data_IF_727610271285
#
_entry.id   IF_727610271285
#
_cell.length_a   1.000
_cell.length_b   1.000
_cell.length_c   1.000
_cell.angle_alpha   90.00
_cell.angle_beta   90.00
_cell.angle_gamma   90.00
#
_symmetry.space_group_name_H-M   'P 1'
#
loop_
_entity.id
_entity.type
_entity.pdbx_description
1 polymer ?
#
# COMPACT_ATOMS: atom_id res chain seq x y z
N UNK A 1 52.94 -41.86 -5.72
CA UNK A 1 52.48 -40.32 -5.87
C UNK A 1 50.88 -40.27 -6.33
N UNK A 2 49.79 -41.05 -5.43
CA UNK A 2 49.00 -41.33 -5.48
C UNK A 2 48.18 -39.83 -5.48
N UNK A 3 46.69 -39.96 -6.22
CA UNK A 3 46.32 -38.75 -7.01
C UNK A 3 45.46 -38.99 -6.08
N UNK A 4 45.10 -37.53 -5.01
CA UNK A 4 43.82 -37.23 -4.29
C UNK A 4 42.65 -36.14 -5.24
N UNK A 5 42.24 -37.34 -5.87
CA UNK A 5 40.27 -36.40 -6.62
C UNK A 5 39.68 -36.10 -5.02
N UNK A 6 39.82 -34.68 -4.61
CA UNK A 6 39.20 -34.20 -3.75
C UNK A 6 37.39 -34.50 -4.15
N UNK A 7 36.24 -34.93 -3.76
CA UNK A 7 35.22 -35.11 -4.26
C UNK A 7 34.38 -33.68 -3.38
N UNK A 8 33.94 -33.34 -4.83
CA UNK A 8 32.77 -32.28 -5.10
C UNK A 8 31.79 -32.93 -3.78
N UNK A 9 32.12 -32.23 -2.64
CA UNK A 9 30.71 -31.98 -1.88
C UNK A 9 29.72 -31.24 -2.14
N UNK A 10 28.74 -32.01 -3.31
CA UNK A 10 27.51 -31.35 -3.61
C UNK A 10 26.60 -30.64 -2.46
N UNK A 11 26.56 -29.40 -1.86
CA UNK A 11 25.74 -28.33 -1.23
C UNK A 11 24.63 -29.55 -1.68
N UNK A 12 23.48 -30.24 -0.96
CA UNK A 12 22.34 -30.87 -1.15
C UNK A 12 21.44 -29.40 -1.05
N UNK A 13 20.56 -28.78 -1.94
CA UNK A 13 19.83 -27.82 -1.49
C UNK A 13 18.60 -27.53 -0.23
N UNK A 14 18.51 -27.03 0.11
CA UNK A 14 17.76 -26.96 1.35
C UNK A 14 16.71 -26.96 2.12
N UNK A 15 16.09 -27.54 0.46
CA UNK A 15 14.41 -27.44 0.14
C UNK A 15 14.31 -29.18 -0.12
N UNK A 16 15.42 -30.00 -0.50
CA UNK A 16 14.98 -31.99 -1.16
C UNK A 16 13.92 -32.83 0.14
N UNK A 17 12.42 -32.39 0.17
CA UNK A 17 11.89 -33.02 -0.28
C UNK A 17 12.39 -34.75 -1.12
N UNK A 18 12.37 -35.55 -0.68
CA UNK A 18 13.25 -36.84 -1.71
C UNK A 18 11.61 -38.05 -1.54
N UNK A 19 11.52 -37.93 -2.92
CA UNK A 19 10.62 -39.00 -2.31
C UNK A 19 10.90 -40.60 -2.21
N UNK A 20 10.19 -41.52 -1.71
CA UNK A 20 11.18 -42.51 -1.20
C UNK A 20 11.03 -43.08 -2.20
N UNK A 21 12.23 -44.32 -2.59
CA UNK A 21 12.58 -45.04 -3.03
C UNK A 21 11.74 -45.95 -3.89
N UNK A 22 11.45 -45.93 -5.05
CA UNK A 22 10.39 -47.47 -6.15
C UNK A 22 9.94 -46.76 -6.64
N UNK A 23 9.79 -45.20 -6.87
CA UNK A 23 9.29 -44.61 -7.85
C UNK A 23 9.82 -45.40 -9.37
N UNK A 24 8.16 -44.68 -10.43
CA UNK A 24 8.40 -45.42 -11.18
C UNK A 24 8.21 -44.22 -12.93
N UNK A 25 8.63 -42.60 -12.39
CA UNK A 25 8.70 -41.17 -13.19
C UNK A 25 10.21 -40.49 -12.58
N UNK A 26 10.62 -40.07 -13.04
CA UNK A 26 11.56 -38.72 -12.96
C UNK A 26 11.10 -37.81 -13.60
N UNK A 27 10.79 -36.54 -12.68
CA UNK A 27 10.93 -35.05 -12.85
C UNK A 27 12.36 -34.34 -12.92
N UNK A 28 12.33 -33.86 -13.75
CA UNK A 28 13.42 -32.53 -13.64
C UNK A 28 13.14 -31.42 -13.82
N UNK A 29 13.83 -30.43 -12.80
CA UNK A 29 13.41 -29.35 -12.55
C UNK A 29 14.35 -28.03 -13.53
N UNK A 30 14.20 -26.98 -13.72
CA UNK A 30 14.83 -26.36 -14.41
C UNK A 30 16.14 -25.80 -13.94
N UNK A 31 16.39 -25.95 -12.61
CA UNK A 31 17.83 -25.93 -11.82
C UNK A 31 18.17 -27.68 -11.92
N UNK A 32 18.19 -28.20 -12.98
CA UNK A 32 18.87 -29.28 -13.13
C UNK A 32 18.22 -30.71 -12.33
N UNK A 33 18.22 -30.31 -11.12
CA UNK A 33 17.30 -31.11 -9.88
C UNK A 33 16.49 -32.18 -10.26
N UNK A 34 16.64 -33.66 -10.25
CA UNK A 34 15.60 -34.82 -10.51
C UNK A 34 15.51 -35.36 -9.36
N UNK A 35 13.82 -35.50 -8.99
CA UNK A 35 12.93 -37.06 -8.64
C UNK A 35 12.44 -37.28 -9.15
N UNK A 36 12.68 -39.03 -8.51
CA UNK A 36 12.28 -39.82 -8.80
C UNK A 36 10.96 -40.06 -8.07
N UNK A 37 9.69 -39.77 -8.85
CA UNK A 37 8.47 -39.62 -7.93
C UNK A 37 7.25 -41.08 -8.73
N UNK A 38 6.39 -41.09 -7.62
CA UNK A 38 5.24 -42.38 -7.95
C UNK A 38 4.36 -41.67 -9.29
N UNK A 39 3.91 -42.29 -9.80
CA UNK A 39 3.02 -41.68 -10.94
C UNK A 39 1.71 -42.06 -10.43
N UNK A 40 1.35 -42.56 -9.71
CA UNK A 40 -0.09 -43.09 -8.96
C UNK A 40 0.06 -41.98 -7.87
N UNK A 41 0.61 -41.71 -7.10
CA UNK A 41 0.81 -40.53 -6.14
C UNK A 41 0.65 -39.10 -6.83
N UNK A 42 0.93 -39.16 -7.44
CA UNK A 42 0.59 -37.52 -8.13
C UNK A 42 -0.56 -37.51 -9.35
N UNK A 43 -1.18 -38.38 -9.64
CA UNK A 43 -2.12 -38.60 -10.58
C UNK A 43 -3.37 -39.10 -9.78
N UNK A 44 -3.25 -38.99 -8.27
CA UNK A 44 -4.41 -39.22 -7.43
C UNK A 44 -4.21 -37.72 -6.82
N UNK A 45 -3.22 -36.77 -6.95
CA UNK A 45 -3.51 -35.81 -5.92
C UNK A 45 -3.40 -34.51 -6.75
N UNK A 46 -2.86 -34.74 -8.06
CA UNK A 46 -2.95 -33.86 -9.49
C UNK A 46 -4.06 -34.41 -10.32
N UNK A 47 -5.03 -33.78 -10.95
CA UNK A 47 -5.66 -33.65 -12.42
C UNK A 47 -5.04 -34.01 -13.95
N UNK A 48 -3.52 -32.73 -13.22
CA UNK A 48 -2.49 -32.37 -14.70
C UNK A 48 -1.61 -33.40 -14.38
N UNK A 49 -1.39 -33.91 -13.64
CA UNK A 49 -0.75 -35.18 -13.70
C UNK A 49 -1.47 -36.95 -14.36
N UNK A 50 -2.40 -36.52 -13.65
CA UNK A 50 -3.19 -37.47 -14.14
C UNK A 50 -3.12 -38.19 -15.98
N UNK A 51 -3.26 -37.02 -16.31
CA UNK A 51 -3.54 -36.83 -17.52
C UNK A 51 -2.41 -36.76 -18.50
N UNK A 52 -1.13 -36.22 -17.76
CA UNK A 52 -0.22 -36.52 -18.69
C UNK A 52 0.67 -37.81 -18.42
N UNK A 53 0.15 -38.30 -17.41
CA UNK A 53 0.68 -39.99 -17.29
C UNK A 53 -0.26 -41.04 -18.22
N UNK A 54 -1.44 -41.07 -18.46
CA UNK A 54 -2.44 -41.46 -19.26
C UNK A 54 -1.74 -41.41 -20.91
N UNK A 55 -1.31 -40.25 -20.98
CA UNK A 55 -0.70 -40.29 -22.53
C UNK A 55 0.38 -40.91 -23.40
N UNK A 56 0.68 -42.02 -22.32
CA UNK A 56 2.02 -42.88 -22.51
C UNK A 56 3.39 -42.29 -22.29
N UNK A 57 3.62 -41.69 -20.86
CA UNK A 57 5.15 -41.51 -21.23
C UNK A 57 5.05 -42.55 -19.81
N UNK A 58 5.35 -43.66 -20.41
CA UNK A 58 5.66 -45.50 -20.06
C UNK A 58 7.78 -44.95 -19.25
N UNK A 59 8.48 -44.44 -19.86
CA UNK A 59 9.61 -44.09 -19.55
C UNK A 59 10.43 -42.81 -20.16
N UNK A 60 10.21 -41.73 -19.16
CA UNK A 60 10.77 -40.70 -19.89
C UNK A 60 11.00 -39.63 -18.39
N UNK A 61 12.09 -38.91 -18.43
CA UNK A 61 12.15 -37.92 -18.17
C UNK A 61 11.39 -36.74 -18.27
N UNK A 62 10.02 -35.92 -17.19
CA UNK A 62 9.74 -35.26 -17.15
C UNK A 62 10.17 -33.70 -16.98
N UNK A 63 10.31 -32.29 -17.72
CA UNK A 63 11.00 -31.54 -17.55
C UNK A 63 9.97 -30.50 -16.85
N UNK A 64 10.03 -30.09 -15.81
CA UNK A 64 9.43 -29.02 -15.11
C UNK A 64 9.92 -27.47 -15.29
N UNK A 65 9.00 -26.66 -15.68
CA UNK A 65 10.22 -24.89 -14.97
C UNK A 65 9.97 -24.61 -14.40
N UNK A 66 9.01 -24.91 -13.02
CA UNK A 66 9.52 -24.98 -11.65
C UNK A 66 11.09 -25.31 -11.18
N UNK A 67 11.46 -24.47 -10.26
CA UNK A 67 12.91 -24.57 -9.64
C UNK A 67 12.66 -26.40 -8.63
N UNK A 68 14.10 -26.45 -8.23
CA UNK A 68 14.08 -27.97 -7.07
C UNK A 68 12.69 -27.96 -6.29
N UNK A 69 13.06 -26.08 -5.27
CA UNK A 69 12.15 -26.00 -4.14
C UNK A 69 10.47 -26.41 -4.26
N UNK A 70 9.85 -26.05 -5.31
CA UNK A 70 8.75 -25.44 -5.83
C UNK A 70 8.18 -26.62 -6.07
N UNK A 71 9.02 -27.64 -6.62
CA UNK A 71 8.95 -29.05 -7.14
C UNK A 71 8.66 -29.86 -5.52
N UNK A 72 9.74 -29.77 -5.11
CA UNK A 72 9.44 -30.07 -3.70
C UNK A 72 8.40 -29.92 -3.02
N UNK A 73 8.29 -28.64 -2.93
CA UNK A 73 6.84 -28.36 -2.05
C UNK A 73 5.49 -29.07 -2.43
N UNK A 74 5.43 -29.13 -3.88
CA UNK A 74 4.44 -29.73 -4.09
C UNK A 74 4.69 -31.22 -4.04
N UNK A 75 5.57 -31.72 -3.90
CA UNK A 75 6.00 -33.39 -3.74
C UNK A 75 5.38 -33.48 -2.24
N UNK A 76 6.13 -33.15 -1.22
CA UNK A 76 5.84 -32.58 0.07
C UNK A 76 4.36 -32.53 0.43
N UNK A 77 3.14 -32.12 -0.09
CA UNK A 77 2.15 -31.38 0.06
C UNK A 77 1.28 -33.02 -0.61
N UNK A 78 1.68 -33.85 -1.22
CA UNK A 78 1.27 -35.04 -2.25
C UNK A 78 1.68 -36.18 -1.14
N UNK A 79 2.70 -36.42 -0.72
CA UNK A 79 3.31 -37.43 -0.24
C UNK A 79 2.62 -37.26 1.66
N UNK A 80 2.43 -38.62 2.13
CA UNK A 80 2.10 -38.65 3.19
C UNK A 80 3.08 -38.45 4.57
N UNK A 81 3.42 -36.90 4.44
CA UNK A 81 4.24 -36.58 5.19
C UNK A 81 3.88 -35.26 5.85
N UNK A 82 4.21 -34.98 6.69
CA UNK A 82 4.32 -33.52 7.35
C UNK A 82 4.22 -32.41 6.38
N UNK A 83 3.10 -31.79 6.41
CA UNK A 83 3.10 -30.45 5.28
C UNK A 83 4.04 -29.56 5.90
N UNK A 84 4.57 -28.93 4.55
CA UNK A 84 5.71 -27.80 4.94
C UNK A 84 4.84 -26.05 5.56
N UNK A 85 5.51 -25.85 6.27
CA UNK A 85 5.08 -24.48 6.77
C UNK A 85 5.43 -23.70 5.77
N UNK A 86 3.76 -22.71 5.93
CA UNK A 86 4.10 -21.94 4.78
C UNK A 86 4.32 -20.36 5.85
N UNK A 87 5.67 -20.01 6.03
CA UNK A 87 6.41 -19.20 6.63
C UNK A 87 6.77 -18.33 6.38
N UNK A 88 6.97 -17.73 4.42
CA UNK A 88 7.39 -16.69 3.84
C UNK A 88 6.47 -16.41 2.81
N UNK A 89 6.37 -15.02 2.05
CA UNK A 89 5.69 -14.72 0.99
C UNK A 89 5.87 -15.57 -0.28
N UNK A 90 7.73 -15.87 -0.29
CA UNK A 90 8.07 -16.34 -1.55
C UNK A 90 7.79 -18.33 -1.54
N UNK A 91 7.58 -18.81 -0.01
CA UNK A 91 6.94 -20.33 0.28
C UNK A 91 5.63 -20.26 -0.26
N UNK A 92 4.50 -19.06 -0.09
CA UNK A 92 3.30 -18.64 -0.39
C UNK A 92 3.17 -18.51 -1.94
N UNK A 93 4.27 -18.06 -2.80
CA UNK A 93 3.52 -17.95 -4.02
C UNK A 93 4.37 -19.00 -4.96
N UNK A 94 5.01 -19.76 -4.55
CA UNK A 94 5.41 -21.32 -4.74
C UNK A 94 4.32 -22.03 -4.28
N UNK A 95 3.77 -22.26 -3.70
CA UNK A 95 2.26 -22.90 -3.11
C UNK A 95 1.03 -22.92 -4.03
N UNK A 96 1.23 -21.55 -4.10
CA UNK A 96 -0.34 -21.01 -4.95
C UNK A 96 0.22 -21.58 -6.31
N UNK A 97 0.93 -21.27 -6.86
CA UNK A 97 1.48 -21.72 -8.10
C UNK A 97 1.45 -23.20 -8.20
N UNK A 98 1.84 -23.88 -7.28
CA UNK A 98 1.59 -25.40 -7.61
C UNK A 98 0.31 -25.77 -7.40
N UNK A 99 -0.29 -25.42 -6.36
CA UNK A 99 -1.81 -25.68 -6.19
C UNK A 99 -2.61 -25.01 -7.66
N UNK A 100 -2.43 -24.13 -8.33
CA UNK A 100 -3.27 -23.80 -9.26
C UNK A 100 -2.70 -24.50 -10.54
N UNK A 101 -1.42 -24.09 -11.09
CA UNK A 101 -0.90 -24.87 -12.03
C UNK A 101 -1.08 -26.80 -12.54
N UNK A 102 -0.56 -27.37 -11.27
CA UNK A 102 -0.98 -28.31 -11.13
C UNK A 102 -2.04 -28.90 -10.83
N UNK A 103 -2.99 -28.36 -10.30
CA UNK A 103 -4.32 -28.53 -9.98
C UNK A 103 -4.40 -29.32 -8.71
N UNK A 104 -3.85 -28.82 -8.17
CA UNK A 104 -3.56 -29.86 -6.16
C UNK A 104 -4.15 -29.28 -5.02
N UNK A 105 -5.36 -29.75 -5.32
CA UNK A 105 -6.78 -29.40 -3.98
C UNK A 105 -6.04 -29.42 -3.11
N UNK A 106 -5.69 -30.06 -2.36
CA UNK A 106 -5.21 -30.15 -1.06
C UNK A 106 -4.39 -29.23 -0.51
N UNK A 107 -3.28 -28.36 -1.82
CA UNK A 107 -2.64 -27.56 -1.34
C UNK A 107 -3.29 -26.38 -1.15
N UNK A 108 -4.52 -26.04 -2.00
CA UNK A 108 -5.66 -24.84 -1.79
C UNK A 108 -6.44 -24.89 -0.16
N UNK A 109 -6.43 -25.97 0.06
CA UNK A 109 -7.41 -26.22 0.97
C UNK A 109 -6.44 -25.73 2.11
N UNK A 110 -5.37 -26.32 2.30
CA UNK A 110 -4.04 -25.90 3.29
C UNK A 110 -4.24 -24.36 3.18
N UNK A 111 -3.69 -23.91 2.30
CA UNK A 111 -3.87 -21.97 2.05
C UNK A 111 -5.21 -21.66 2.52
N UNK A 112 -6.21 -22.00 2.47
CA UNK A 112 -7.28 -21.25 2.73
C UNK A 112 -7.13 -21.68 4.60
N UNK A 113 -7.43 -22.70 5.27
CA UNK A 113 -7.27 -23.15 6.36
C UNK A 113 -6.01 -21.94 6.94
N UNK A 114 -5.01 -22.11 6.69
CA UNK A 114 -4.21 -21.77 7.10
C UNK A 114 -4.19 -20.34 7.44
N UNK A 115 -4.56 -19.57 6.33
CA UNK A 115 -4.60 -18.02 6.20
C UNK A 115 -5.87 -17.61 6.69
N UNK A 116 -5.17 -16.48 7.60
CA UNK A 116 -6.48 -16.12 8.57
C UNK A 116 -6.11 -14.69 9.00
N UNK A 117 -6.62 -13.90 9.83
CA UNK A 117 -6.66 -12.78 10.59
C UNK A 117 -6.00 -12.66 11.34
N UNK A 118 -5.51 -13.78 11.74
CA UNK A 118 -4.17 -13.65 13.01
C UNK A 118 -2.88 -14.18 12.32
N UNK A 119 -3.18 -14.68 11.19
CA UNK A 119 -1.56 -15.51 10.30
C UNK A 119 -0.33 -14.23 10.38
N UNK A 120 0.83 -14.76 11.03
CA UNK A 120 1.63 -14.02 10.89
C UNK A 120 2.05 -13.05 9.48
N UNK A 121 1.94 -13.75 8.67
CA UNK A 121 1.97 -13.03 7.17
C UNK A 121 1.31 -11.80 6.80
N UNK A 122 -0.12 -12.65 7.27
CA UNK A 122 -1.47 -11.84 6.73
C UNK A 122 -1.38 -10.07 7.63
N UNK A 123 -0.25 -10.61 8.84
CA UNK A 123 -0.12 -9.56 9.98
C UNK A 123 0.93 -8.40 9.60
N UNK A 124 1.99 -9.11 8.92
CA UNK A 124 3.45 -8.16 8.60
C UNK A 124 3.18 -7.79 7.15
N UNK A 125 2.81 -8.35 6.43
CA UNK A 125 2.89 -7.55 5.00
C UNK A 125 1.42 -8.64 4.20
N UNK A 126 0.17 -7.97 4.69
CA UNK A 126 -0.86 -8.12 4.00
C UNK A 126 -0.72 -7.62 2.62
N UNK A 127 -0.17 -6.42 2.08
CA UNK A 127 0.14 -6.17 0.81
C UNK A 127 0.80 -6.94 0.00
N UNK A 128 1.45 -7.59 0.08
CA UNK A 128 2.38 -8.89 -0.46
C UNK A 128 1.55 -10.27 -0.84
N UNK A 129 1.00 -10.69 0.17
CA UNK A 129 -0.02 -11.33 0.26
C UNK A 129 -1.15 -11.36 -0.81
N UNK A 130 -1.89 -9.94 -0.78
CA UNK A 130 -2.44 -9.57 -1.66
C UNK A 130 -2.33 -9.54 -3.39
N UNK A 131 -1.02 -9.29 -3.38
CA UNK A 131 -0.68 -9.73 -4.53
C UNK A 131 -0.12 -10.72 -4.82
N UNK A 132 0.51 -12.27 -4.36
CA UNK A 132 0.99 -13.10 -4.45
C UNK A 132 -1.01 -13.67 -4.65
N UNK A 133 -1.85 -13.49 -4.14
CA UNK A 133 -3.26 -14.42 -3.79
C UNK A 133 -4.35 -13.90 -5.07
N UNK A 134 -3.58 -12.48 -5.93
CA UNK A 134 -4.40 -12.13 -7.11
C UNK A 134 -3.23 -13.01 -8.31
N UNK A 135 -1.97 -12.80 -8.19
CA UNK A 135 -1.45 -13.76 -9.64
C UNK A 135 -1.93 -15.26 -9.33
N UNK A 136 -2.22 -16.34 -8.34
CA UNK A 136 -2.93 -17.30 -8.27
C UNK A 136 -3.90 -17.38 -7.91
N UNK A 137 -5.22 -16.45 -8.60
CA UNK A 137 -6.39 -16.35 -8.59
C UNK A 137 -6.63 -17.00 -7.24
N UNK A 138 -6.59 -16.38 -5.85
CA UNK A 138 -6.93 -16.95 -4.50
C UNK A 138 -7.99 -15.76 -3.95
N UNK A 139 -9.16 -16.01 -4.54
CA UNK A 139 -10.00 -14.71 -4.05
C UNK A 139 -10.54 -14.63 -2.25
N UNK A 140 -10.63 -15.66 -1.72
CA UNK A 140 -10.79 -15.92 -0.36
C UNK A 140 -9.79 -15.56 0.77
N UNK A 141 -8.23 -15.67 0.11
CA UNK A 141 -7.00 -15.27 0.44
C UNK A 141 -6.67 -13.65 0.00
N UNK A 142 -7.30 -12.81 -0.58
CA UNK A 142 -7.44 -11.69 -2.02
C UNK A 142 -8.46 -10.65 -1.01
N UNK A 143 -9.33 -11.90 -0.41
CA UNK A 143 -10.08 -10.84 0.29
C UNK A 143 -9.41 -10.61 1.57
N UNK A 144 -8.93 -11.73 2.24
CA UNK A 144 -8.97 -11.66 3.89
C UNK A 144 -7.59 -10.33 3.85
N UNK A 145 -6.72 -11.09 2.75
CA UNK A 145 -5.27 -9.83 2.64
C UNK A 145 -5.87 -8.34 2.73
N UNK A 146 -6.88 -7.87 1.45
CA UNK A 146 -7.55 -6.54 0.98
C UNK A 146 -7.88 -6.02 2.62
N UNK A 147 -8.65 -6.74 3.56
CA UNK A 147 -9.03 -6.26 4.74
C UNK A 147 -7.82 -6.23 6.01
N UNK A 148 -7.26 -6.60 5.66
CA UNK A 148 -6.20 -6.97 6.98
C UNK A 148 -5.43 -5.31 6.51
N UNK A 149 -5.52 -4.58 4.92
CA UNK A 149 -4.40 -3.93 5.06
C UNK A 149 -4.81 -2.37 6.15
N UNK A 150 -3.59 -1.86 6.28
CA UNK A 150 -3.63 -0.69 7.19
C UNK A 150 -3.03 0.62 6.75
N UNK A 151 -2.83 1.60 6.84
CA UNK A 151 -1.56 2.66 6.73
C UNK A 151 -0.24 2.58 7.22
N UNK A 152 -0.41 1.66 7.95
CA UNK A 152 1.20 1.57 8.53
C UNK A 152 1.94 0.25 7.50
N UNK A 153 1.20 -0.66 6.69
CA UNK A 153 1.35 -1.21 6.04
C UNK A 153 1.70 -0.35 4.55
N UNK A 154 1.32 0.28 4.13
CA UNK A 154 1.18 0.88 3.16
C UNK A 154 0.20 2.27 2.80
N UNK A 155 0.62 3.38 3.14
CA UNK A 155 -0.77 4.43 3.37
C UNK A 155 -0.72 5.24 1.53
N UNK A 156 -1.81 4.74 1.61
CA UNK A 156 -2.25 5.02 -0.15
C UNK A 156 -2.96 6.72 0.28
N UNK A 157 -2.90 7.62 1.03
CA UNK A 157 -2.97 8.79 1.24
C UNK A 157 -1.77 10.15 0.87
N UNK A 158 -0.47 9.33 0.67
CA UNK A 158 1.28 9.64 0.52
C UNK A 158 1.54 9.16 -0.77
N UNK A 159 2.44 10.55 -0.82
CA UNK A 159 3.45 10.23 -1.81
C UNK A 159 4.20 8.78 -2.54
N UNK A 160 4.53 9.13 -0.77
CA UNK A 160 5.58 7.98 -0.46
C UNK A 160 5.12 6.29 -0.59
N UNK A 161 3.91 6.30 -0.34
CA UNK A 161 3.10 5.11 0.65
C UNK A 161 2.36 4.54 -1.13
N UNK A 162 1.93 5.73 -1.57
CA UNK A 162 1.70 4.89 -3.45
C UNK A 162 2.58 5.28 -4.21
N UNK A 163 4.25 5.72 -3.92
CA UNK A 163 5.01 5.21 -5.02
C UNK A 163 5.46 3.56 -4.70
N UNK A 164 5.72 3.38 -3.23
CA UNK A 164 5.71 1.97 -2.70
C UNK A 164 4.65 1.11 -3.51
N UNK A 165 3.10 1.61 -3.69
CA UNK A 165 2.34 0.74 -3.98
C UNK A 165 2.60 0.40 -5.35
N UNK A 166 3.26 1.22 -6.39
CA UNK A 166 3.45 0.68 -7.39
C UNK A 166 4.60 0.20 -8.03
N UNK A 167 5.54 -0.21 -6.76
CA UNK A 167 6.54 -0.84 -6.67
C UNK A 167 5.92 -2.71 -6.77
N UNK A 168 4.82 -2.39 -6.04
CA UNK A 168 3.95 -3.79 -5.52
C UNK A 168 3.45 -4.40 -6.58
N UNK A 169 2.79 -3.24 -7.66
CA UNK A 169 2.38 -3.38 -9.01
C UNK A 169 2.04 -2.18 -10.21
N UNK A 170 3.38 -2.90 -10.57
CA UNK A 170 4.00 -1.74 -11.56
C UNK A 170 3.04 -1.70 -13.08
N UNK A 171 2.46 -2.71 -12.84
CA UNK A 171 1.06 -2.95 -14.25
C UNK A 171 -0.21 -1.96 -14.03
N UNK A 172 -0.03 -1.45 -13.02
CA UNK A 172 -1.59 -0.72 -11.99
C UNK A 172 -0.85 0.74 -12.08
N UNK A 173 0.73 1.37 -12.55
CA UNK A 173 1.20 2.26 -12.11
C UNK A 173 0.46 4.15 -12.71
N UNK A 174 -0.25 3.85 -14.08
CA UNK A 174 -1.00 5.40 -14.44
C UNK A 174 -1.78 5.10 -13.46
N UNK A 175 -2.85 3.95 -13.25
CA UNK A 175 -4.00 4.07 -12.80
C UNK A 175 -3.76 4.68 -10.99
N UNK A 176 -3.10 3.98 -10.37
CA UNK A 176 -2.35 4.40 -9.21
C UNK A 176 -1.93 5.76 -9.18
N UNK A 177 -1.10 6.33 -10.08
CA UNK A 177 -1.32 7.61 -10.12
C UNK A 177 -2.33 8.72 -10.48
N UNK A 178 -3.11 8.15 -11.45
CA UNK A 178 -4.10 8.99 -11.15
C UNK A 178 -5.24 9.23 -10.06
N UNK A 179 -5.62 7.97 -9.36
CA UNK A 179 -6.26 7.92 -8.30
C UNK A 179 -5.42 8.10 -7.11
N UNK A 180 -4.39 8.16 -6.88
CA UNK A 180 -3.83 8.06 -5.77
C UNK A 180 -3.05 9.44 -5.91
N UNK A 181 -3.19 10.10 -6.61
CA UNK A 181 -2.95 11.93 -7.20
C UNK A 181 -3.90 12.55 -5.88
N UNK A 182 -5.10 12.30 -6.68
CA UNK A 182 -6.04 12.81 -6.07
C UNK A 182 -6.43 12.39 -3.73
N UNK A 183 -6.18 11.07 -3.79
CA UNK A 183 -6.02 10.65 -2.50
C UNK A 183 -5.13 11.62 -1.41
N UNK A 184 -3.69 11.88 -2.66
CA UNK A 184 -2.89 12.14 -1.80
C UNK A 184 -2.70 13.76 -1.63
N UNK A 185 -3.38 14.82 -2.56
CA UNK A 185 -3.69 16.05 -2.57
C UNK A 185 -5.10 16.33 -1.54
N UNK A 186 -5.96 15.34 -1.79
CA UNK A 186 -6.85 15.69 -0.35
C UNK A 186 -6.27 15.17 0.98
N UNK A 187 -5.43 15.07 1.31
CA UNK A 187 -4.51 14.26 2.83
C UNK A 187 -3.67 15.86 2.64
N UNK A 188 -2.81 16.13 1.80
CA UNK A 188 -2.24 17.54 2.24
C UNK A 188 -2.72 18.24 2.15
N UNK A 189 -4.14 18.99 1.41
CA UNK A 189 -5.32 20.21 1.52
C UNK A 189 -5.48 19.47 3.13
N UNK A 190 -5.70 18.83 3.53
CA UNK A 190 -6.39 18.50 5.35
C UNK A 190 -5.49 19.10 6.15
N UNK A 191 -4.06 18.88 5.63
CA UNK A 191 -3.10 18.81 7.19
C UNK A 191 -2.52 20.16 7.06
N UNK A 192 -2.43 20.89 6.15
CA UNK A 192 -2.12 22.49 5.75
C UNK A 192 -2.94 22.95 6.29
N UNK A 193 -4.39 23.12 5.78
CA UNK A 193 -5.63 23.99 6.60
C UNK A 193 -6.21 23.74 7.44
N UNK A 194 -5.56 22.37 8.39
CA UNK A 194 -7.00 22.19 9.41
C UNK A 194 -5.96 21.78 10.46
N UNK A 195 -4.68 20.67 10.14
CA UNK A 195 -3.92 20.07 10.70
C UNK A 195 -3.02 21.07 11.83
N UNK A 196 -2.59 22.03 10.59
CA UNK A 196 -1.16 22.70 10.75
C UNK A 196 -1.35 24.16 10.91
N UNK A 197 -2.37 24.86 11.30
CA UNK A 197 -2.76 26.32 10.96
C UNK A 197 -1.53 27.37 11.67
N UNK A 198 -0.59 26.57 12.45
CA UNK A 198 0.41 27.44 12.90
C UNK A 198 1.66 27.58 11.76
N UNK A 199 1.68 26.92 11.10
CA UNK A 199 2.62 26.84 10.31
C UNK A 199 2.32 27.77 8.71
N UNK A 200 0.43 27.65 8.50
CA UNK A 200 0.02 28.55 8.07
C UNK A 200 0.37 30.24 8.28
N UNK A 201 1.12 30.43 9.72
CA UNK A 201 1.05 31.93 10.27
C UNK A 201 -0.31 32.68 11.00
N UNK A 202 -0.92 31.51 11.09
CA UNK A 202 -1.62 31.95 12.56
C UNK A 202 -1.58 31.52 13.80
N UNK A 203 -0.82 33.32 14.31
CA UNK A 203 -0.41 32.75 15.51
C UNK A 203 -0.85 33.42 16.69
N UNK A 204 -0.55 33.13 18.19
CA UNK A 204 -1.37 33.79 19.45
C UNK A 204 -0.84 35.21 19.50
N UNK A 205 -0.24 36.09 19.03
CA UNK A 205 0.21 36.94 19.22
C UNK A 205 0.08 38.09 17.99
N UNK A 206 -0.59 37.79 17.13
CA UNK A 206 -1.12 38.24 15.41
C UNK A 206 -2.19 39.25 15.81
N UNK A 207 -2.53 40.14 16.92
CA UNK A 207 -3.09 41.30 16.82
C UNK A 207 -4.30 41.93 15.47
N UNK A 208 -3.70 41.52 14.40
CA UNK A 208 -4.52 41.98 13.40
C UNK A 208 -5.80 41.19 12.34
N UNK A 209 -5.51 39.43 12.90
CA UNK A 209 -6.27 38.63 12.47
C UNK A 209 -7.30 38.82 13.25
N UNK A 210 -7.39 39.50 14.15
CA UNK A 210 -8.94 39.04 15.59
C UNK A 210 -9.04 40.56 15.98
N UNK A 211 -10.22 40.49 16.58
CA UNK A 211 -10.79 41.75 17.49
C UNK A 211 -10.73 41.32 18.71
N UNK A 212 -9.88 42.46 19.46
CA UNK A 212 -9.63 42.55 20.81
C UNK A 212 -10.71 41.62 21.64
N UNK A 213 -12.18 41.76 21.47
CA UNK A 213 -12.99 40.96 21.78
C UNK A 213 -13.18 39.50 21.47
N UNK A 214 -12.85 39.03 20.50
CA UNK A 214 -12.67 37.91 20.08
C UNK A 214 -11.85 37.19 20.66
N UNK A 215 -10.29 37.76 20.85
CA UNK A 215 -9.15 37.16 21.02
C UNK A 215 -8.82 37.40 22.83
N UNK A 216 -9.90 38.43 23.00
CA UNK A 216 -10.03 38.00 24.89
C UNK A 216 -11.00 37.12 25.09
N UNK A 217 -11.95 36.98 24.47
CA UNK A 217 -12.89 35.59 24.41
C UNK A 217 -12.27 34.18 24.93
N UNK A 218 -11.27 34.26 23.97
CA UNK A 218 -11.00 32.74 23.59
C UNK A 218 -9.13 32.55 24.74
N UNK A 219 -8.81 33.83 25.12
CA UNK A 219 -8.14 33.88 26.00
C UNK A 219 -8.84 33.61 27.16
N UNK A 220 -9.26 34.12 27.69
CA UNK A 220 -10.54 34.19 28.98
C UNK A 220 -11.16 32.36 29.17
N UNK A 221 -11.58 31.81 28.19
CA UNK A 221 -11.97 30.51 27.73
C UNK A 221 -11.07 29.20 27.84
N UNK A 222 -10.10 29.59 27.09
CA UNK A 222 -8.85 28.74 26.99
C UNK A 222 -7.81 28.98 27.72
N UNK A 223 -7.70 29.79 28.04
CA UNK A 223 -6.01 30.05 28.61
C UNK A 223 -5.25 30.17 27.46
N UNK A 224 -3.52 30.98 28.02
CA UNK A 224 -2.69 31.10 27.29
C UNK A 224 -1.79 30.47 26.14
N UNK A 225 -2.37 28.90 26.94
CA UNK A 225 -1.42 27.61 25.90
C UNK A 225 -2.03 27.54 24.40
N UNK A 226 -2.91 27.69 24.48
CA UNK A 226 -3.82 27.48 23.21
C UNK A 226 -3.81 28.22 21.64
N UNK A 227 -4.02 28.08 20.84
CA UNK A 227 -3.69 28.67 19.30
C UNK A 227 -4.83 29.56 19.12
N UNK A 228 -5.32 30.66 19.26
CA UNK A 228 -6.48 31.20 18.70
C UNK A 228 -6.57 31.36 17.14
N UNK A 229 -7.16 30.51 16.82
CA UNK A 229 -7.88 30.34 15.35
C UNK A 229 -8.81 31.40 14.77
N UNK A 230 -9.19 32.02 14.34
CA UNK A 230 -10.67 32.88 14.00
C UNK A 230 -11.57 32.23 13.05
N UNK A 231 -12.85 32.49 13.72
CA UNK A 231 -13.73 31.89 13.55
C UNK A 231 -13.63 32.09 11.31
N UNK A 232 -13.39 33.49 11.10
CA UNK A 232 -12.98 33.46 9.46
C UNK A 232 -12.16 32.81 9.15
N UNK A 233 -11.28 32.02 9.68
CA UNK A 233 -9.97 31.24 9.49
C UNK A 233 -10.59 29.94 8.99
N UNK A 234 -11.37 29.48 9.39
CA UNK A 234 -12.29 28.18 9.36
C UNK A 234 -13.04 27.85 8.34
N UNK A 235 -13.44 28.98 8.22
CA UNK A 235 -14.85 29.34 6.70
C UNK A 235 -14.12 29.69 5.45
N UNK A 236 -12.67 30.23 5.64
CA UNK A 236 -11.69 30.41 4.49
C UNK A 236 -11.38 29.30 4.04
N UNK A 237 -10.65 28.24 5.30
CA UNK A 237 -9.92 27.07 5.04
C UNK A 237 -11.15 26.14 4.13
N UNK A 238 -11.91 25.82 4.43
CA UNK A 238 -13.47 25.19 4.26
C UNK A 238 -13.54 25.28 2.76
N UNK A 239 -13.89 26.73 2.12
CA UNK A 239 -14.27 27.15 1.10
C UNK A 239 -13.09 27.12 0.28
N UNK A 240 -11.71 27.18 0.38
CA UNK A 240 -10.28 27.14 0.15
C UNK A 240 -10.12 25.91 -0.35
N UNK A 241 -10.51 24.90 0.78
CA UNK A 241 -10.22 23.35 0.77
C UNK A 241 -10.99 22.79 -0.58
N UNK A 242 -12.11 23.35 -0.96
CA UNK A 242 -13.33 22.76 -1.75
C UNK A 242 -12.65 23.55 -3.17
N UNK A 243 -12.51 24.65 -3.15
CA UNK A 243 -11.67 25.31 -4.55
C UNK A 243 -10.42 24.62 -4.91
N UNK A 244 -9.57 24.36 -4.32
CA UNK A 244 -8.45 23.32 -4.24
C UNK A 244 -8.21 21.98 -4.55
N UNK A 245 -9.54 21.49 -4.89
CA UNK A 245 -9.76 20.27 -4.61
C UNK A 245 -10.31 19.77 -6.19
N UNK A 246 -10.83 21.07 -6.89
CA UNK A 246 -11.64 21.66 -7.93
C UNK A 246 -10.61 22.25 -9.66
N UNK A 247 -9.55 22.91 -8.64
CA UNK A 247 -9.14 23.94 -9.51
C UNK A 247 -7.93 23.87 -8.87
N UNK A 248 -6.22 24.78 -9.74
CA UNK A 248 -5.32 24.88 -9.60
C UNK A 248 -5.27 25.96 -8.41
N UNK A 249 -4.16 26.25 -7.61
CA UNK A 249 -3.61 27.29 -6.85
C UNK A 249 -3.85 28.49 -7.37
N UNK A 250 -3.52 28.76 -8.71
CA UNK A 250 -3.26 30.25 -9.30
C UNK A 250 -4.85 30.81 -9.98
N UNK A 251 -6.06 29.64 -10.17
CA UNK A 251 -7.23 29.74 -10.14
C UNK A 251 -7.83 30.45 -9.13
N UNK A 252 -7.17 30.03 -7.65
CA UNK A 252 -8.04 29.86 -6.13
C UNK A 252 -7.29 31.28 -5.58
N UNK A 253 -6.87 32.69 -6.59
CA UNK A 253 -5.96 33.72 -5.98
C UNK A 253 -6.99 34.68 -5.48
N UNK A 254 -8.37 34.60 -5.47
CA UNK A 254 -9.56 35.03 -4.71
C UNK A 254 -9.48 34.97 -3.45
N UNK A 255 -9.19 33.85 -3.19
CA UNK A 255 -9.29 33.33 -1.81
C UNK A 255 -8.26 34.05 -0.40
N UNK A 256 -7.20 34.54 -1.67
CA UNK A 256 -5.94 35.36 -0.76
C UNK A 256 -6.19 36.44 -0.52
N UNK A 257 -7.29 37.01 -0.76
CA UNK A 257 -7.41 38.74 -0.82
C UNK A 257 -8.60 38.93 0.42
N UNK A 258 -8.05 40.41 1.09
CA UNK A 258 -9.16 40.72 1.77
C UNK A 258 -10.88 41.06 1.50
N UNK A 259 -10.66 40.81 0.20
CA UNK A 259 -12.34 41.45 -0.88
C UNK A 259 -12.52 40.12 -0.53
N UNK A 260 -11.36 38.58 -0.31
CA UNK A 260 -12.97 37.87 -0.48
C UNK A 260 -13.68 37.75 1.14
N UNK A 261 -12.18 37.59 2.19
CA UNK A 261 -13.00 37.74 3.52
C UNK A 261 -13.80 38.81 3.87
N UNK A 262 -13.95 39.99 3.03
CA UNK A 262 -15.24 40.59 3.15
C UNK A 262 -16.79 39.91 2.51
N UNK A 263 -16.41 39.46 1.91
CA UNK A 263 -17.22 38.29 1.41
C UNK A 263 -18.10 37.67 2.14
N UNK A 264 -17.26 37.18 3.05
CA UNK A 264 -17.48 36.12 3.88
C UNK A 264 -18.35 36.38 4.81
N UNK A 265 -18.53 37.84 5.46
CA UNK A 265 -19.35 38.66 6.34
C UNK A 265 -20.69 38.16 5.34
N UNK A 266 -20.94 38.53 3.98
CA UNK A 266 -22.29 38.68 3.10
C UNK A 266 -22.93 37.14 3.53
N UNK A 267 -22.17 36.04 3.91
CA UNK A 267 -22.22 34.32 3.47
C UNK A 267 -23.07 34.29 4.98
N UNK A 268 -23.37 35.06 5.75
CA UNK A 268 -23.70 34.69 7.07
C UNK A 268 -23.03 34.58 8.40
N UNK A 269 -23.84 33.86 9.68
CA UNK A 269 -22.87 34.37 11.18
C UNK A 269 -21.62 33.87 11.18
N UNK A 270 -20.55 33.75 10.47
CA UNK A 270 -19.23 32.77 10.03
C UNK A 270 -17.87 33.50 10.29
N UNK A 271 -17.86 35.07 10.05
CA UNK A 271 -17.50 35.90 11.11
C UNK A 271 -17.37 37.23 11.47
N UNK A 272 -16.61 37.61 12.53
CA UNK A 272 -16.95 38.61 12.87
C UNK A 272 -16.68 39.96 12.39
N UNK A 273 -17.29 40.93 12.39
CA UNK A 273 -17.09 42.29 11.73
C UNK A 273 -15.82 42.76 12.28
N UNK A 274 -15.57 43.02 13.19
CA UNK A 274 -14.38 43.74 14.49
C UNK A 274 -13.11 42.81 13.59
N UNK A 275 -13.48 41.58 13.21
CA UNK A 275 -12.17 40.98 12.85
C UNK A 275 -11.65 41.33 11.45
N UNK A 276 -12.71 41.28 10.96
CA UNK A 276 -12.89 41.68 9.10
C UNK A 276 -11.97 43.08 9.27
N UNK A 277 -13.03 44.49 10.30
CA UNK A 277 -12.43 45.42 10.15
C UNK A 277 -11.37 45.67 10.68
N UNK A 278 -10.64 45.06 11.42
CA UNK A 278 -9.33 44.71 12.01
C UNK A 278 -8.33 44.19 11.30
N UNK A 279 -8.15 43.22 10.22
CA UNK A 279 -7.75 42.32 9.12
C UNK A 279 -7.60 43.87 7.81
N UNK A 280 -9.04 44.73 7.85
CA UNK A 280 -9.25 45.66 6.69
C UNK A 280 -7.99 46.91 6.82
N UNK A 281 -8.19 47.38 8.01
CA UNK A 281 -7.04 48.35 8.82
C UNK A 281 -5.57 47.72 8.49
N UNK A 282 -5.51 46.48 8.94
CA UNK A 282 -3.98 46.03 8.70
C UNK A 282 -4.28 45.28 7.41
N UNK A 283 -4.00 45.45 6.15
CA UNK A 283 -3.90 45.09 5.19
C UNK A 283 -2.89 44.70 4.62
N UNK A 284 -1.95 45.12 4.97
CA UNK A 284 -0.21 45.26 4.16
C UNK A 284 0.03 44.11 5.08
N UNK A 285 -0.27 43.57 6.63
CA UNK A 285 0.06 42.38 7.11
C UNK A 285 -1.09 41.38 6.76
N UNK A 286 -1.91 41.63 6.72
CA UNK A 286 -2.84 40.14 5.80
C UNK A 286 -2.36 39.87 4.51
N UNK A 287 -2.26 41.02 3.51
CA UNK A 287 -0.99 40.61 2.41
C UNK A 287 0.22 39.65 2.26
N UNK A 288 1.21 40.06 3.58
CA UNK A 288 1.74 39.45 3.63
C UNK A 288 1.27 37.60 4.30
N UNK A 289 0.41 37.50 5.08
CA UNK A 289 0.42 36.50 5.44
C UNK A 289 -0.74 35.56 4.53
N UNK A 290 -1.36 35.97 3.76
CA UNK A 290 -2.12 35.50 2.48
C UNK A 290 -1.14 35.03 1.27
N UNK A 291 -0.21 35.87 1.41
CA UNK A 291 0.86 35.30 0.06
C UNK A 291 1.69 34.33 1.02
N UNK A 292 2.39 34.32 2.16
CA UNK A 292 2.89 32.56 2.49
C UNK A 292 2.08 31.88 2.52
N UNK A 293 0.74 32.58 3.08
CA UNK A 293 0.01 30.98 3.02
C UNK A 293 -0.28 30.66 1.87
N UNK A 294 -0.64 30.95 0.75
CA UNK A 294 -0.30 30.34 -0.84
C UNK A 294 1.11 29.82 -1.34
N UNK A 295 2.01 30.74 -0.72
CA UNK A 295 3.08 29.23 -1.15
C UNK A 295 3.67 28.53 -0.31
N UNK A 296 3.29 28.14 0.71
CA UNK A 296 2.95 27.17 1.46
C UNK A 296 1.86 26.13 1.07
N UNK A 297 1.23 26.32 0.28
CA UNK A 297 -0.23 25.56 -0.52
C UNK A 297 0.95 24.97 -1.48
N UNK A 298 1.11 25.78 -2.09
CA UNK A 298 1.76 25.29 -2.79
C UNK A 298 2.99 24.41 -3.00
N UNK A 299 4.02 24.84 -2.12
CA UNK A 299 5.23 23.83 -1.90
C UNK A 299 4.80 22.46 -1.21
N UNK A 300 3.69 22.33 -0.40
CA UNK A 300 3.20 21.29 -0.36
C UNK A 300 2.34 20.44 -1.39
N UNK A 301 1.51 21.50 -2.45
CA UNK A 301 1.11 20.46 -3.49
C UNK A 301 1.90 20.09 -4.78
N UNK A 302 3.35 20.92 -4.26
CA UNK A 302 4.39 19.96 -5.26
C UNK A 302 4.79 18.86 -5.03
N UNK A 303 4.75 18.01 -3.86
CA UNK A 303 4.91 16.87 -3.21
C UNK A 303 3.77 15.85 -4.36
N UNK A 304 3.12 15.80 -4.84
CA UNK A 304 2.42 15.56 -5.97
C UNK A 304 3.03 15.01 -7.54
N UNK A 305 4.08 15.90 -7.30
CA UNK A 305 4.34 16.17 -8.75
C UNK A 305 5.14 14.22 -9.43
N UNK A 306 5.59 13.72 -8.38
CA UNK A 306 6.10 12.10 -8.58
C UNK A 306 5.09 11.51 -9.19
N UNK A 307 3.66 11.42 -8.46
CA UNK A 307 2.39 10.77 -9.23
C UNK A 307 2.27 11.13 -10.27
N UNK A 308 2.14 12.46 -11.05
CA UNK A 308 1.57 12.94 -11.87
C UNK A 308 2.53 11.96 -13.45
N UNK A 309 3.74 11.46 -12.99
CA UNK A 309 4.87 10.98 -14.11
C UNK A 309 4.64 9.72 -14.03
N UNK A 310 4.28 8.72 -12.91
CA UNK A 310 3.37 7.48 -12.87
C UNK A 310 2.41 7.03 -13.94
#
# INVERSE_FOLDING_TARGET
MSVNTVDAIEKQPSFAFQPPTGGDVDLKSCDDTTFRVHSVLLGLASTVFADMFSGQVKSGTIALPEDAETISLLLAFTYPVAQPLITTLDLLDKCMLVARKYDVEKIAKVIEQTFHSKNSLVISDPLGVFRVSVKHHFPSIQTLAAKSLRPTHCDFLTVGGLTSFVNVFPDASHAIGLIGTQSARIKILCKVLFDQPLQLGIYPDQSYMACTSCWGYHKGYFGQSYVFVPGWYFIWAIRLHAALLQKPVDECNHYFTITYVMELEAFGKGACNSCIGQMKSNNISFNKWAQRAKQIIMEQLAELEPLYSL
#
